data_IF_990427805281
#
_entry.id   IF_990427805281
#
_cell.length_a   1.000
_cell.length_b   1.000
_cell.length_c   1.000
_cell.angle_alpha   90.00
_cell.angle_beta   90.00
_cell.angle_gamma   90.00
#
_symmetry.space_group_name_H-M   'P 1'
#
loop_
_entity.id
_entity.type
_entity.pdbx_description
1 polymer ?
#
# COMPACT_ATOMS: atom_id res chain seq x y z
N UNK A 1 -8.65 -6.44 -0.40
CA UNK A 1 -7.91 -7.26 0.57
C UNK A 1 -6.95 -6.78 1.59
N UNK A 2 -6.44 -6.36 2.56
CA UNK A 2 -5.24 -5.75 3.10
C UNK A 2 -5.12 -6.67 3.56
N UNK A 3 -3.69 -7.40 3.80
CA UNK A 3 -3.08 -8.57 4.60
C UNK A 3 -1.99 -7.48 5.49
N UNK A 4 -1.73 -7.84 6.43
CA UNK A 4 -0.86 -7.30 7.37
C UNK A 4 -0.10 -8.22 8.27
N UNK A 5 0.56 -9.10 7.86
CA UNK A 5 1.30 -10.23 8.75
C UNK A 5 1.97 -9.78 10.04
N UNK A 6 2.47 -8.39 9.96
CA UNK A 6 3.31 -7.40 11.09
C UNK A 6 4.48 -8.57 11.47
N UNK A 7 5.11 -8.80 10.67
CA UNK A 7 6.64 -9.63 10.52
C UNK A 7 7.85 -8.87 10.01
N UNK A 8 7.88 -7.53 10.31
CA UNK A 8 8.95 -6.84 9.06
C UNK A 8 10.20 -6.92 10.16
N UNK A 9 10.15 -7.19 11.34
CA UNK A 9 10.85 -7.02 12.31
C UNK A 9 11.72 -8.63 12.77
N UNK A 10 11.11 -9.37 12.39
CA UNK A 10 11.79 -11.02 12.18
C UNK A 10 12.13 -11.96 10.83
N UNK A 11 12.04 -10.84 10.04
CA UNK A 11 12.44 -11.30 8.37
C UNK A 11 11.13 -11.82 7.34
N UNK A 12 10.16 -11.46 7.70
CA UNK A 12 9.48 -11.74 6.66
C UNK A 12 8.97 -12.89 6.20
N UNK A 13 9.54 -13.44 5.11
CA UNK A 13 9.18 -14.64 4.35
C UNK A 13 9.94 -16.11 5.15
N UNK A 14 8.72 -17.06 5.34
CA UNK A 14 8.85 -18.10 6.37
C UNK A 14 8.59 -17.76 8.02
N UNK A 15 8.09 -16.90 8.08
CA UNK A 15 7.53 -16.22 9.46
C UNK A 15 6.74 -16.94 10.11
N UNK A 16 5.94 -17.49 11.01
CA UNK A 16 5.03 -18.29 11.95
C UNK A 16 3.53 -17.31 10.63
N UNK A 17 3.36 -15.92 11.04
CA UNK A 17 2.15 -15.16 10.37
C UNK A 17 2.39 -15.42 9.04
N UNK A 18 3.50 -15.23 8.17
CA UNK A 18 3.61 -15.34 6.45
C UNK A 18 3.05 -17.36 6.27
N UNK A 19 3.32 -18.19 7.11
CA UNK A 19 2.70 -19.31 6.89
C UNK A 19 1.68 -19.26 7.22
N UNK A 20 0.61 -19.19 8.47
CA UNK A 20 -0.54 -18.79 8.56
C UNK A 20 -1.43 -17.99 7.31
N UNK A 21 -1.22 -17.53 6.85
CA UNK A 21 -1.59 -16.22 5.63
C UNK A 21 -1.50 -17.27 4.62
N UNK A 22 -0.33 -18.05 4.08
CA UNK A 22 -0.49 -19.19 3.44
C UNK A 22 -1.51 -20.09 3.36
N UNK A 23 -1.70 -20.86 4.82
CA UNK A 23 -2.98 -21.56 4.69
C UNK A 23 -4.09 -21.16 4.62
N UNK A 24 -4.28 -19.68 5.30
CA UNK A 24 -5.36 -19.04 4.91
C UNK A 24 -5.86 -18.87 3.32
N UNK A 25 -4.59 -18.59 2.85
CA UNK A 25 -5.02 -18.34 0.97
C UNK A 25 -4.89 -19.46 0.19
N UNK A 26 -4.77 -20.48 1.21
CA UNK A 26 -4.97 -21.65 -0.46
C UNK A 26 -5.78 -21.92 -0.63
N UNK A 27 -7.48 -21.78 -0.26
CA UNK A 27 -8.38 -22.32 -0.72
C UNK A 27 -9.10 -21.03 -1.53
N UNK A 28 -8.09 -20.02 -1.76
CA UNK A 28 -8.50 -18.84 -2.58
C UNK A 28 -7.78 -18.70 -3.79
N UNK A 29 -8.32 -17.91 -4.56
CA UNK A 29 -7.83 -18.11 -6.10
C UNK A 29 -7.23 -16.81 -5.97
N UNK A 30 -6.16 -16.42 -4.86
CA UNK A 30 -5.30 -15.55 -5.14
C UNK A 30 -4.13 -15.47 -6.14
N UNK A 31 -3.97 -14.31 -7.44
CA UNK A 31 -3.39 -14.06 -8.42
C UNK A 31 -1.24 -14.07 -7.46
N UNK A 32 -0.99 -14.56 -9.03
CA UNK A 32 0.50 -14.17 -8.66
C UNK A 32 0.94 -13.09 -7.57
N UNK A 33 1.67 -12.53 -7.12
CA UNK A 33 1.79 -11.91 -6.53
C UNK A 33 3.29 -11.01 -6.51
N UNK A 34 3.79 -9.93 -6.94
CA UNK A 34 4.74 -9.02 -7.02
C UNK A 34 5.19 -8.05 -5.78
N UNK A 35 5.96 -8.06 -5.91
CA UNK A 35 6.17 -6.58 -4.99
C UNK A 35 5.83 -5.11 -5.84
N UNK A 36 4.98 -4.10 -4.56
CA UNK A 36 4.73 -3.11 -5.43
C UNK A 36 5.64 -2.19 -6.51
N UNK A 37 4.75 -2.73 -7.93
CA UNK A 37 5.69 -1.54 -9.03
C UNK A 37 5.38 -0.12 -9.00
N UNK A 38 6.82 0.76 -8.87
CA UNK A 38 7.11 1.73 -8.81
C UNK A 38 5.58 3.21 -9.81
N UNK A 39 5.10 2.20 -10.61
CA UNK A 39 3.92 3.06 -11.05
C UNK A 39 3.05 2.92 -10.77
N UNK A 40 2.52 1.92 -9.90
CA UNK A 40 1.14 1.16 -9.34
C UNK A 40 0.40 2.43 -8.99
N UNK A 41 -0.76 2.41 -9.20
CA UNK A 41 -1.77 3.21 -8.82
C UNK A 41 -1.51 3.57 -6.98
N UNK A 42 -1.80 2.77 -6.00
CA UNK A 42 -1.74 3.00 -5.36
C UNK A 42 -0.20 4.07 -4.54
N UNK A 43 0.82 3.91 -5.29
CA UNK A 43 2.17 5.33 -5.36
C UNK A 43 1.44 5.82 -5.22
N UNK A 44 0.23 7.02 -6.17
CA UNK A 44 -0.42 8.39 -6.63
C UNK A 44 -1.68 8.66 -5.90
N UNK A 45 -2.97 7.50 -5.82
CA UNK A 45 -3.78 7.68 -6.03
C UNK A 45 -4.64 8.59 -4.76
N UNK A 46 -3.90 9.39 -3.92
CA UNK A 46 -3.79 10.99 -3.81
C UNK A 46 -2.91 11.14 -2.85
N UNK A 47 -1.82 10.69 -2.11
CA UNK A 47 -0.60 11.21 -1.97
C UNK A 47 0.13 10.17 -2.93
N UNK A 48 1.42 11.01 -3.35
CA UNK A 48 2.50 10.83 -4.22
C UNK A 48 3.53 9.90 -3.32
N UNK A 49 3.87 8.85 -3.11
CA UNK A 49 4.40 7.67 -2.07
C UNK A 49 5.12 6.83 -2.90
N UNK A 50 6.69 6.80 -2.21
CA UNK A 50 7.70 5.90 -2.45
C UNK A 50 7.64 4.87 -1.72
N UNK A 51 7.43 4.67 -0.46
CA UNK A 51 7.70 3.91 0.95
C UNK A 51 6.09 3.80 1.30
N UNK A 52 5.96 2.21 2.01
CA UNK A 52 4.76 1.94 2.80
C UNK A 52 5.06 1.86 4.22
N UNK A 53 5.65 2.35 4.63
CA UNK A 53 6.02 2.17 6.41
C UNK A 53 4.54 2.35 7.09
N UNK A 54 4.80 0.87 7.87
CA UNK A 54 3.63 1.21 8.91
C UNK A 54 4.34 1.79 10.59
N UNK A 55 4.10 0.27 11.64
CA UNK A 55 4.91 0.69 12.74
C UNK A 55 6.83 0.47 12.50
N UNK A 56 6.84 -0.70 11.61
CA UNK A 56 8.40 -1.12 10.63
C UNK A 56 7.96 -0.39 9.50
N UNK A 57 9.22 -0.54 8.63
CA UNK A 57 9.43 -0.31 7.50
C UNK A 57 10.20 -1.01 6.20
N UNK A 58 10.51 -1.93 7.06
CA UNK A 58 11.34 -3.18 6.26
C UNK A 58 10.97 -4.03 5.40
N UNK A 59 9.55 -4.40 5.20
CA UNK A 59 8.99 -5.13 4.79
C UNK A 59 8.08 -4.27 3.40
N UNK A 60 8.48 -5.10 2.30
CA UNK A 60 7.74 -4.66 1.06
C UNK A 60 6.21 -4.81 1.06
N UNK A 61 5.79 -3.58 -0.16
CA UNK A 61 4.63 -3.90 -0.20
C UNK A 61 4.41 -4.69 -1.54
N UNK A 62 3.29 -6.27 -1.35
CA UNK A 62 2.94 -7.30 -2.22
C UNK A 62 1.65 -6.59 -2.73
N UNK A 63 1.25 -6.56 -4.15
CA UNK A 63 0.34 -6.72 -4.81
C UNK A 63 0.13 -7.52 -5.63
N UNK A 64 -0.87 -8.09 -6.56
CA UNK A 64 -1.16 -8.45 -7.56
C UNK A 64 0.02 -8.60 -8.78
N UNK A 65 0.62 -9.49 -9.76
CA UNK A 65 1.20 -9.31 -10.52
C UNK A 65 0.02 -9.06 -12.23
N UNK A 66 0.57 -8.36 -12.93
CA UNK A 66 0.37 -8.25 -13.89
C UNK A 66 0.20 -9.66 -14.85
N UNK A 67 -1.20 -9.90 -15.37
CA UNK A 67 -1.24 -11.33 -16.42
C UNK A 67 -0.21 -10.90 -17.44
N UNK A 68 0.63 -12.22 -17.90
CA UNK A 68 1.68 -11.84 -18.81
C UNK A 68 1.23 -11.42 -19.98
N UNK A 69 0.47 -11.55 -20.33
CA UNK A 69 -0.36 -10.85 -21.83
C UNK A 69 -1.16 -9.48 -21.64
N UNK A 70 -0.43 -8.59 -20.24
CA UNK A 70 -1.67 -7.56 -20.25
C UNK A 70 -0.94 -6.36 -21.32
N UNK A 71 -0.98 -6.07 -21.85
CA UNK A 71 -0.84 -4.51 -22.57
C UNK A 71 -0.75 -3.70 -21.74
N UNK A 72 -0.01 -2.93 -21.28
CA UNK A 72 0.68 -1.70 -20.92
C UNK A 72 -0.09 -0.70 -21.96
N UNK A 73 -1.47 -0.07 -21.29
CA UNK A 73 -2.05 0.94 -22.14
C UNK A 73 -1.38 2.49 -21.16
N UNK A 74 -0.86 3.14 -21.88
CA UNK A 74 -0.10 4.73 -21.18
C UNK A 74 -1.17 5.06 -20.37
N UNK A 75 -0.65 5.58 -18.91
CA UNK A 75 -1.14 5.52 -18.22
C UNK A 75 -1.74 4.77 -17.24
N UNK A 76 -2.38 3.19 -17.61
CA UNK A 76 -3.04 2.34 -16.76
C UNK A 76 -2.26 1.12 -17.20
N UNK A 77 -1.84 0.90 -15.79
CA UNK A 77 -0.88 -0.59 -15.48
C UNK A 77 -1.26 -1.90 -15.58
N UNK A 78 -2.92 -1.92 -15.21
CA UNK A 78 -3.41 -3.36 -15.37
C UNK A 78 -5.02 -3.22 -15.93
N UNK A 79 -5.09 -3.61 -17.44
CA UNK A 79 -6.73 -3.67 -17.86
C UNK A 79 -7.36 -4.67 -17.21
N UNK A 80 -7.08 -5.25 -16.49
CA UNK A 80 -7.74 -6.47 -16.02
C UNK A 80 -8.34 -7.20 -14.79
N UNK A 81 -8.14 -5.74 -13.69
CA UNK A 81 -8.22 -5.32 -12.14
C UNK A 81 -10.05 -5.04 -12.39
N UNK A 82 -10.55 -5.81 -11.52
CA UNK A 82 -11.66 -5.82 -10.97
C UNK A 82 -11.71 -4.23 -10.48
N UNK A 83 -12.72 -3.49 -11.61
CA UNK A 83 -12.95 -1.86 -11.45
C UNK A 83 -11.39 -0.91 -11.60
N UNK A 84 -10.29 -2.09 -12.09
CA UNK A 84 -8.97 -1.08 -12.06
C UNK A 84 -8.86 -0.96 -10.67
N UNK A 85 -9.27 -1.89 -9.55
CA UNK A 85 -8.34 -1.74 -8.08
C UNK A 85 -7.67 -3.51 -7.77
N UNK A 86 -6.63 -3.59 -7.40
CA UNK A 86 -6.09 -4.17 -6.55
C UNK A 86 -6.94 -5.23 -5.71
N UNK A 87 -7.17 -6.21 -6.15
CA UNK A 87 -8.02 -7.16 -4.85
C UNK A 87 -6.63 -7.55 -3.53
N UNK A 88 -5.73 -7.68 -3.72
CA UNK A 88 -4.97 -8.20 -2.41
C UNK A 88 -3.91 -7.38 -2.60
N UNK A 89 -3.37 -6.81 -1.52
CA UNK A 89 -2.56 -5.95 -1.03
C UNK A 89 -2.10 -6.77 0.25
N UNK A 90 -0.68 -7.13 0.54
CA UNK A 90 0.03 -7.56 1.49
C UNK A 90 1.28 -7.23 1.49
N UNK A 91 1.59 -7.40 3.35
CA UNK A 91 2.77 -6.81 3.77
C UNK A 91 3.03 -6.70 4.93
N UNK A 92 4.33 -6.83 6.16
CA UNK A 92 4.33 -7.05 7.25
C UNK A 92 5.11 -5.59 8.35
N UNK A 93 4.55 -4.40 7.74
CA UNK A 93 5.28 -3.29 8.36
C UNK A 93 4.11 -2.54 9.68
N UNK A 94 3.16 -3.45 9.91
CA UNK A 94 2.08 -3.49 11.52
C UNK A 94 1.46 -2.44 10.99
N UNK A 95 0.66 -1.58 9.82
CA UNK A 95 0.48 -0.36 9.95
C UNK A 95 -0.58 -0.04 10.78
N UNK A 96 -1.59 -1.35 11.00
CA UNK A 96 -2.88 -1.38 12.07
C UNK A 96 -2.13 -0.33 13.34
N UNK A 97 -1.11 -0.72 13.93
CA UNK A 97 -0.56 -0.46 14.65
C UNK A 97 -0.03 1.19 14.94
N UNK A 98 0.53 1.57 13.82
CA UNK A 98 0.69 3.07 13.39
C UNK A 98 -0.43 4.01 13.07
N UNK A 99 -1.63 3.46 12.68
CA UNK A 99 -2.74 3.68 12.53
C UNK A 99 -3.73 3.89 14.02
N UNK A 100 -3.28 3.27 14.80
CA UNK A 100 -4.05 3.35 16.03
C UNK A 100 -3.85 4.25 16.94
N UNK A 101 -5.16 5.03 17.60
CA UNK A 101 -5.30 6.28 18.25
C UNK A 101 -6.12 5.77 18.89
N UNK A 102 -5.89 6.72 20.45
CA UNK A 102 -6.82 5.84 21.97
C UNK A 102 -7.92 7.21 21.72
N UNK A 103 -8.69 6.98 22.42
CA UNK A 103 -10.08 7.95 22.58
C UNK A 103 -9.73 10.02 22.46
N UNK A 104 -8.07 10.07 23.18
CA UNK A 104 -7.79 11.18 23.32
C UNK A 104 -6.90 11.81 22.25
N UNK A 105 -7.16 10.88 21.30
CA UNK A 105 -6.08 11.24 19.45
C UNK A 105 -4.36 11.04 19.93
N UNK A 106 -4.41 10.47 20.75
CA UNK A 106 -2.78 9.82 21.18
C UNK A 106 -2.93 8.45 20.31
N UNK A 107 -1.27 8.46 19.88
CA UNK A 107 -0.84 7.20 19.83
C UNK A 107 -0.58 6.28 20.66
N UNK A 108 -1.27 5.34 19.99
CA UNK A 108 -1.55 3.87 20.86
C UNK A 108 -0.39 2.81 21.30
N UNK A 109 0.81 2.90 19.90
CA UNK A 109 2.04 2.37 19.82
C UNK A 109 3.05 3.58 19.30
N UNK A 110 4.36 2.90 19.57
CA UNK A 110 5.23 3.91 19.11
C UNK A 110 6.00 3.37 17.56
N UNK A 111 6.04 4.81 17.12
CA UNK A 111 6.50 4.34 15.49
C UNK A 111 7.96 5.27 15.44
N UNK A 112 9.10 4.20 15.22
CA UNK A 112 10.27 4.85 14.79
C UNK A 112 10.59 5.64 16.16
N UNK A 113 11.42 6.47 16.31
CA UNK A 113 11.81 7.78 17.47
C UNK A 113 12.02 9.53 16.78
N UNK A 114 11.71 9.97 17.46
CA UNK A 114 11.60 11.77 17.39
C UNK A 114 11.13 12.30 15.77
N UNK A 115 11.80 13.14 15.46
CA UNK A 115 10.92 13.53 13.93
C UNK A 115 10.75 12.75 13.04
N UNK A 116 11.79 11.76 13.14
CA UNK A 116 11.79 10.44 11.83
C UNK A 116 10.48 9.76 11.98
N UNK A 117 10.12 9.30 13.43
CA UNK A 117 9.31 8.61 13.58
C UNK A 117 7.76 9.48 13.68
N UNK A 118 7.57 10.26 13.95
CA UNK A 118 6.38 11.19 13.65
C UNK A 118 6.19 11.47 11.95
N UNK A 119 7.44 11.66 11.42
CA UNK A 119 7.05 11.51 9.62
C UNK A 119 6.88 10.30 8.84
N UNK A 120 7.67 8.93 9.69
CA UNK A 120 7.26 7.50 9.47
C UNK A 120 5.67 7.68 9.55
N UNK A 121 5.08 7.68 10.44
CA UNK A 121 3.82 7.69 11.33
C UNK A 121 2.76 8.44 10.21
N UNK A 122 3.44 9.97 9.34
CA UNK A 122 2.62 10.54 8.69
C UNK A 122 2.39 9.82 7.27
N UNK A 123 3.27 9.16 6.96
CA UNK A 123 3.43 8.31 5.61
C UNK A 123 2.65 7.29 5.79
N UNK A 124 2.38 6.56 6.99
CA UNK A 124 1.68 5.44 7.49
C UNK A 124 0.39 5.77 7.21
N UNK A 125 -0.23 6.97 7.41
CA UNK A 125 -1.69 7.85 7.11
C UNK A 125 -1.56 8.05 5.81
N UNK A 126 -0.91 8.45 5.08
CA UNK A 126 -1.11 8.57 3.92
C UNK A 126 -1.24 7.51 2.77
N UNK A 127 -0.53 6.35 2.98
CA UNK A 127 -0.86 4.99 2.66
C UNK A 127 -2.03 4.92 2.99
N UNK A 128 -2.46 4.73 4.07
CA UNK A 128 -4.28 4.47 4.76
C UNK A 128 -5.17 4.88 3.36
N UNK A 129 -5.13 6.50 3.45
CA UNK A 129 -5.73 7.76 2.27
C UNK A 129 -5.67 7.23 1.11
N UNK A 130 -4.46 6.65 0.53
CA UNK A 130 -4.30 6.31 -0.56
C UNK A 130 -5.09 4.14 -0.91
N UNK A 131 -4.95 3.57 0.41
CA UNK A 131 -5.41 2.93 0.06
C UNK A 131 -7.07 2.75 -0.08
N UNK A 132 -7.73 3.50 0.48
CA UNK A 132 -8.92 3.81 0.90
C UNK A 132 -9.53 4.45 -0.44
N UNK A 133 -8.80 5.51 -0.85
CA UNK A 133 -9.32 6.10 -2.45
C UNK A 133 -8.82 5.42 -3.07
N UNK A 134 -7.93 4.22 -3.43
CA UNK A 134 -7.49 3.19 -4.17
C UNK A 134 -8.96 2.18 -4.53
N UNK A 135 -9.22 1.78 -3.48
CA UNK A 135 -10.70 0.98 -3.41
C UNK A 135 -11.75 1.68 -3.68
N UNK A 136 -12.32 2.84 -3.40
CA UNK A 136 -13.01 4.13 -3.59
C UNK A 136 -13.48 4.07 -5.31
N UNK A 137 -12.31 4.17 -6.23
CA UNK A 137 -11.94 5.44 -7.28
C UNK A 137 -11.51 4.72 -8.62
N UNK A 138 -10.63 3.29 -8.05
CA UNK A 138 -10.21 2.98 -8.61
C UNK A 138 -8.86 3.63 -9.37
N UNK A 139 -8.42 3.59 -10.63
CA UNK A 139 -7.70 4.31 -11.31
C UNK A 139 -8.30 6.12 -11.85
N UNK A 140 -9.49 5.85 -11.38
CA UNK A 140 -9.97 7.64 -12.04
C UNK A 140 -9.54 8.59 -11.85
N UNK A 141 -9.05 8.31 -10.25
CA UNK A 141 -9.02 9.97 -9.58
C UNK A 141 -7.43 10.28 -9.55
N UNK A 142 -6.69 8.57 -9.97
CA UNK A 142 -4.56 9.38 -10.23
C UNK A 142 -4.62 10.39 -11.10
N UNK A 143 -5.22 10.47 -12.18
CA UNK A 143 -4.87 11.11 -13.45
C UNK A 143 -5.32 12.56 -12.92
N UNK A 144 -6.85 12.48 -12.15
CA UNK A 144 -7.19 14.05 -11.94
C UNK A 144 -6.61 14.99 -10.83
N UNK A 145 -6.24 14.31 -9.88
CA UNK A 145 -5.88 14.67 -9.10
C UNK A 145 -4.45 15.31 -8.58
N UNK A 146 -3.52 14.73 -9.68
CA UNK A 146 -2.46 14.63 -9.83
C UNK A 146 -1.99 15.83 -11.06
N UNK A 147 -2.31 15.97 -12.40
CA UNK A 147 -2.38 16.15 -13.15
C UNK A 147 -2.39 17.88 -13.16
N UNK A 148 -3.89 18.21 -12.72
CA UNK A 148 -3.74 19.61 -12.17
C UNK A 148 -2.36 20.60 -11.40
N UNK A 149 -2.37 19.04 -10.17
CA UNK A 149 -1.57 20.04 -9.35
C UNK A 149 0.10 19.50 -9.66
N UNK A 150 0.63 19.46 -10.43
CA UNK A 150 2.18 18.81 -11.00
C UNK A 150 2.02 19.96 -12.12
N UNK A 151 0.97 20.77 -12.74
CA UNK A 151 0.68 21.82 -13.74
C UNK A 151 1.25 22.83 -13.47
N UNK A 152 0.25 23.11 -12.18
CA UNK A 152 0.38 24.36 -11.23
C UNK A 152 2.23 24.39 -10.33
N UNK A 153 2.65 23.30 -10.41
CA UNK A 153 3.88 23.09 -9.96
C UNK A 153 5.07 23.38 -10.77
N UNK A 154 4.69 23.00 -12.25
CA UNK A 154 5.61 22.80 -13.33
C UNK A 154 5.41 24.78 -14.38
N UNK A 155 4.33 25.17 -13.79
CA UNK A 155 4.00 26.84 -14.29
C UNK A 155 4.52 27.31 -13.42
N UNK A 156 5.08 27.56 -12.30
CA UNK A 156 5.88 28.47 -11.69
C UNK A 156 7.43 28.19 -11.95
#
# INVERSE_FOLDING_TARGET
ILFDTRDADIGGAGSPAARRLQALAAPLDVPPLEPLPKDHVLTRSFYLLTDFPGRYANSPLWVEAAPPDAELAEGMPFRNLNDGVTPVVIGGNDWAAAWAIDENGMAMFPVGRGLAGERQREVSYRFGVNLIMHVLTGNYKSDQVHVPALLERLGQ
#
